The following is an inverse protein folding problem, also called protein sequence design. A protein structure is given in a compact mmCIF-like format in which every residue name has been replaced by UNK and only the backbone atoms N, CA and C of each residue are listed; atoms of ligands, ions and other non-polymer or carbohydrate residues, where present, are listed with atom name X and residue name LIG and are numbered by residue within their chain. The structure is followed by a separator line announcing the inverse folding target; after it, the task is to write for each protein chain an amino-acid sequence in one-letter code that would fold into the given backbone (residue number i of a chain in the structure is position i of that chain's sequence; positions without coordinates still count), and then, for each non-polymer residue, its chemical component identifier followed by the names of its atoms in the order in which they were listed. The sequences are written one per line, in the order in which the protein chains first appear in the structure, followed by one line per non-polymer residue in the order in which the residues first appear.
data_IF_063047129748
#
_entry.id   IF_063047129748
#
_cell.length_a   1.000
_cell.length_b   1.000
_cell.length_c   1.000
_cell.angle_alpha   90.00
_cell.angle_beta   90.00
_cell.angle_gamma   90.00
#
_symmetry.space_group_name_H-M   'P 1'
#
loop_
_entity.id
_entity.type
_entity.pdbx_description
1 polymer ?
#
# COMPACT_ATOMS: atom_id res chain seq x y z
N UNK A 1 1.12 -3.76 -5.58
CA UNK A 1 1.45 -2.93 -6.55
C UNK A 1 1.19 -2.19 -7.82
N UNK A 2 0.87 -3.62 -8.50
CA UNK A 2 0.51 -2.54 -10.09
C UNK A 2 -0.52 -1.34 -10.34
N UNK A 3 -1.78 -1.63 -9.60
CA UNK A 3 -2.14 -0.31 -9.16
C UNK A 3 -1.89 1.02 -8.66
N UNK A 4 -0.66 1.07 -8.11
CA UNK A 4 -0.35 2.60 -7.99
C UNK A 4 0.52 2.63 -8.87
N UNK A 5 1.92 1.21 -9.63
CA UNK A 5 2.70 1.96 -10.57
C UNK A 5 2.04 1.97 -11.89
N UNK A 6 0.98 1.77 -11.66
CA UNK A 6 0.44 2.78 -13.05
C UNK A 6 -0.31 3.81 -13.00
N UNK A 7 -0.35 4.55 -12.16
CA UNK A 7 -0.25 5.74 -11.59
C UNK A 7 0.91 6.05 -11.44
N UNK A 8 2.38 5.78 -11.17
CA UNK A 8 3.53 6.13 -11.58
C UNK A 8 4.30 5.01 -11.51
N UNK A 9 5.57 4.88 -12.64
CA UNK A 9 6.15 3.85 -12.18
C UNK A 9 7.15 3.86 -11.31
N UNK A 10 7.43 2.37 -10.50
CA UNK A 10 8.14 2.72 -9.43
C UNK A 10 8.49 3.79 -8.46
N UNK A 11 6.70 3.76 -8.04
CA UNK A 11 6.52 4.48 -7.24
C UNK A 11 6.10 3.70 -5.61
N UNK A 12 5.87 2.75 -5.54
CA UNK A 12 5.26 2.11 -4.40
C UNK A 12 6.58 0.56 -4.11
N UNK A 13 7.34 0.66 -2.96
CA UNK A 13 7.51 -0.57 -2.44
C UNK A 13 6.95 -1.03 -1.21
N UNK A 14 6.92 -2.40 -0.86
CA UNK A 14 7.06 -3.15 0.38
C UNK A 14 8.48 -2.26 1.25
N UNK A 15 7.89 -2.32 2.66
CA UNK A 15 8.73 -1.58 3.60
C UNK A 15 8.37 -2.57 4.89
N UNK A 16 9.17 -2.10 5.89
CA UNK A 16 8.92 -2.14 7.17
C UNK A 16 8.96 -4.33 7.62
N UNK A 17 8.00 -3.93 8.77
CA UNK A 17 8.27 -5.30 9.32
C UNK A 17 8.03 -6.63 8.22
N UNK A 18 7.13 -6.40 7.46
CA UNK A 18 6.36 -7.59 6.37
C UNK A 18 7.88 -7.93 5.28
N UNK A 19 8.85 -7.01 5.12
CA UNK A 19 10.13 -6.91 4.13
C UNK A 19 11.17 -8.09 5.48
N UNK A 20 11.48 -7.54 6.81
CA UNK A 20 12.28 -8.41 7.33
C UNK A 20 11.80 -9.78 7.46
N UNK A 21 10.14 -9.94 7.87
CA UNK A 21 10.07 -11.22 7.97
C UNK A 21 10.34 -12.67 6.84
N UNK A 22 9.71 -11.52 5.91
CA UNK A 22 10.03 -12.54 4.78
C UNK A 22 11.35 -13.08 3.95
N UNK A 23 12.40 -12.07 4.57
CA UNK A 23 13.70 -11.97 3.99
C UNK A 23 14.66 -13.57 5.53
N UNK A 24 13.77 -13.18 6.25
CA UNK A 24 13.89 -14.30 7.52
C UNK A 24 13.01 -15.92 7.19
N UNK A 25 12.64 -15.73 6.24
CA UNK A 25 11.30 -16.94 6.10
C UNK A 25 10.35 -17.19 6.69
N UNK A 26 10.05 -16.37 7.83
CA UNK A 26 8.60 -16.07 8.37
C UNK A 26 7.93 -15.81 7.22
N UNK A 27 6.05 -16.08 7.88
CA UNK A 27 5.02 -15.07 7.28
C UNK A 27 5.00 -14.12 8.07
N UNK A 28 4.81 -12.77 6.97
CA UNK A 28 4.34 -11.49 7.68
C UNK A 28 2.76 -11.50 8.36
N UNK A 29 3.09 -10.80 9.26
CA UNK A 29 1.17 -10.45 10.19
C UNK A 29 0.85 -9.58 9.42
N UNK A 30 1.62 -7.95 9.38
CA UNK A 30 0.51 -7.33 8.33
C UNK A 30 1.75 -6.81 7.52
N UNK A 31 1.58 -6.63 6.25
CA UNK A 31 2.05 -5.84 5.09
C UNK A 31 2.09 -4.28 4.86
N UNK A 32 3.09 -3.46 5.12
CA UNK A 32 3.66 -2.48 4.64
C UNK A 32 3.76 -1.71 3.30
N UNK A 33 3.36 -0.91 2.76
CA UNK A 33 3.89 -0.47 1.68
C UNK A 33 3.99 0.81 1.56
N UNK A 34 5.34 1.46 1.36
CA UNK A 34 5.68 2.70 0.76
C UNK A 34 4.99 3.70 -0.57
N UNK A 35 4.57 4.78 -0.75
CA UNK A 35 4.63 5.16 -2.12
C UNK A 35 4.57 6.94 -2.21
N UNK A 36 5.68 7.34 -3.39
CA UNK A 36 5.53 8.52 -3.44
C UNK A 36 4.26 9.03 -4.26
N UNK A 37 3.30 9.12 -4.23
CA UNK A 37 1.87 9.49 -3.84
C UNK A 37 1.46 9.96 -2.92
N UNK A 38 0.36 10.99 -3.62
CA UNK A 38 -0.16 11.73 -2.27
C UNK A 38 -1.03 10.43 -1.64
N UNK A 39 -2.18 10.75 -0.61
CA UNK A 39 -3.31 10.16 0.00
C UNK A 39 -4.38 10.17 -1.04
N UNK A 40 -4.74 11.05 -1.51
CA UNK A 40 -5.69 11.34 -3.00
C UNK A 40 -5.33 10.73 -3.99
N UNK A 41 -4.06 10.81 -4.66
CA UNK A 41 -4.24 9.98 -5.53
C UNK A 41 -3.58 8.56 -5.53
N UNK A 42 -3.09 8.09 -4.07
CA UNK A 42 -3.38 6.52 -4.20
C UNK A 42 -4.58 5.96 -3.96
N UNK A 43 -5.82 7.03 -3.46
CA UNK A 43 -7.53 6.34 -3.52
C UNK A 43 -7.68 6.47 -4.57
N UNK A 44 -7.27 7.54 -5.78
CA UNK A 44 -7.62 7.64 -7.00
C UNK A 44 -7.12 6.23 -8.00
N UNK A 45 -5.83 5.61 -7.49
CA UNK A 45 -5.27 4.62 -7.91
C UNK A 45 -5.73 3.57 -7.71
N UNK A 46 -6.17 3.37 -6.63
CA UNK A 46 -7.11 2.00 -6.07
C UNK A 46 -8.16 2.24 -6.24
N UNK A 47 -9.00 3.13 -6.68
CA UNK A 47 -10.38 3.15 -7.20
C UNK A 47 -10.09 2.78 -8.99
N UNK A 48 -9.23 3.13 -9.53
CA UNK A 48 -9.06 2.82 -11.02
C UNK A 48 -8.59 1.82 -11.25
N UNK A 49 -7.89 0.93 -9.98
CA UNK A 49 -8.10 -0.93 -10.16
C UNK A 49 -9.29 -1.47 -9.82
N UNK A 50 -10.72 -0.69 -9.47
CA UNK A 50 -11.17 -1.32 -8.87
C UNK A 50 -11.07 -2.37 -7.53
N UNK A 51 -10.42 -1.68 -6.90
CA UNK A 51 -9.86 -2.38 -5.51
C UNK A 51 -10.85 -1.51 -4.26
N UNK A 52 -10.92 -2.07 -3.47
CA UNK A 52 -11.68 -1.42 -2.15
C UNK A 52 -10.24 -0.74 -1.32
N UNK A 53 -10.78 0.39 -0.61
CA UNK A 53 -9.97 0.60 0.48
C UNK A 53 -10.68 1.76 1.66
N UNK A 54 -9.70 1.62 2.95
CA UNK A 54 -10.24 2.70 3.87
C UNK A 54 -9.42 3.86 4.51
N UNK A 55 -10.14 4.78 4.89
CA UNK A 55 -9.33 6.19 5.22
C UNK A 55 -8.37 6.02 6.57
N UNK A 56 -7.94 4.92 6.92
CA UNK A 56 -7.51 4.30 8.13
C UNK A 56 -6.43 5.34 8.92
N UNK A 57 -5.76 6.08 8.26
CA UNK A 57 -4.61 7.03 8.74
C UNK A 57 -3.99 8.20 7.66
N UNK A 58 -5.30 8.84 6.78
CA UNK A 58 -4.88 9.94 6.48
C UNK A 58 -4.18 11.12 6.46
N UNK A 59 -4.74 11.51 7.89
CA UNK A 59 -3.86 12.46 8.18
C UNK A 59 -2.31 12.25 8.59
N UNK A 60 -1.40 11.31 8.62
CA UNK A 60 -0.56 10.44 8.52
C UNK A 60 0.09 10.13 6.91
N UNK A 61 -1.01 9.91 6.06
CA UNK A 61 -0.42 9.82 4.73
C UNK A 61 -0.56 8.27 4.70
N UNK A 62 -1.61 7.68 5.56
CA UNK A 62 -1.81 6.64 5.48
C UNK A 62 -3.39 5.68 4.58
N UNK A 63 -3.28 4.83 3.86
CA UNK A 63 -4.54 4.72 3.26
C UNK A 63 -4.42 2.94 3.11
N UNK A 64 -5.34 2.62 3.55
CA UNK A 64 -5.54 0.86 3.54
C UNK A 64 -6.30 0.28 2.05
N UNK A 65 -5.49 -0.21 1.44
CA UNK A 65 -5.68 -1.03 0.08
C UNK A 65 -6.36 -2.39 0.61
N UNK A 66 -7.44 -2.92 0.14
CA UNK A 66 -8.16 -4.33 0.26
C UNK A 66 -8.20 -4.92 -1.36
N UNK A 67 -7.68 -6.02 -0.90
CA UNK A 67 -7.52 -7.09 -2.15
C UNK A 67 -8.50 -8.01 -1.64
N UNK A 68 -9.21 -8.64 -1.96
CA UNK A 68 -9.48 -9.56 -1.29
C UNK A 68 -9.55 -9.81 0.00
N UNK A 69 -8.91 -10.46 0.90
CA UNK A 69 -8.86 -10.47 2.26
C UNK A 69 -7.71 -10.11 2.62
N UNK A 70 -6.64 -9.66 1.87
CA UNK A 70 -5.51 -8.79 2.44
C UNK A 70 -5.87 -7.77 2.44
N UNK A 71 -5.45 -7.27 3.40
CA UNK A 71 -5.00 -5.60 3.94
C UNK A 71 -3.43 -5.12 3.65
N UNK A 72 -3.20 -3.85 3.08
CA UNK A 72 -2.15 -3.35 2.77
C UNK A 72 -2.31 -1.87 3.00
N UNK A 73 -1.50 -2.23 4.32
CA UNK A 73 -1.33 -0.58 4.54
C UNK A 73 0.09 0.51 3.48
N UNK A 74 -0.66 1.51 2.89
CA UNK A 74 0.35 2.46 1.78
C UNK A 74 0.01 3.97 2.75
N UNK A 75 1.39 3.77 2.59
CA UNK A 75 2.07 5.62 3.60
C UNK A 75 3.29 6.41 2.32
N UNK A 76 2.58 7.84 2.07
CA UNK A 76 3.04 8.45 1.49
C UNK A 76 4.58 8.85 2.14
N UNK A 77 5.26 9.11 1.23
CA UNK A 77 6.73 9.85 1.55
C UNK A 77 7.20 10.89 1.93
#
# INVERSE_FOLDING_TARGET
MAALNAASPDTARFVGGCVRDSLLGLVPKDIDAATRLRPDDTIAALCAAGLRFAPTGLDHGTVTAIADDVTVEVTTL
#
